data_IF_010139880989
#
_entry.id   IF_010139880989
#
_cell.length_a   1.000
_cell.length_b   1.000
_cell.length_c   1.000
_cell.angle_alpha   90.00
_cell.angle_beta   90.00
_cell.angle_gamma   90.00
#
_symmetry.space_group_name_H-M   'P 1'
#
loop_
_entity.id
_entity.type
_entity.pdbx_description
1 polymer ?
#
# COMPACT_ATOMS: atom_id res chain seq x y z
N UNK A 1 -5.05 -18.20 20.69
CA UNK A 1 -4.03 -17.23 21.60
C UNK A 1 -2.98 -17.31 20.72
N UNK A 2 -2.08 -18.42 20.24
CA UNK A 2 -0.94 -18.93 19.26
C UNK A 2 -1.08 -17.77 18.14
N UNK A 3 -2.07 -18.08 17.57
CA UNK A 3 -2.35 -17.52 16.12
C UNK A 3 -2.30 -15.93 15.92
N UNK A 4 -3.66 -15.80 17.01
CA UNK A 4 -3.08 -14.01 17.31
C UNK A 4 -1.97 -13.20 17.62
N UNK A 5 -1.14 -13.75 18.27
CA UNK A 5 0.51 -13.59 18.77
C UNK A 5 0.92 -13.83 17.72
N UNK A 6 1.40 -14.62 16.54
CA UNK A 6 1.69 -14.43 15.72
C UNK A 6 1.37 -13.69 14.51
N UNK A 7 -0.07 -13.35 14.47
CA UNK A 7 -0.42 -12.04 13.65
C UNK A 7 0.33 -10.59 14.36
N UNK A 8 0.20 -10.84 15.13
CA UNK A 8 0.45 -9.76 15.96
C UNK A 8 2.15 -9.18 15.58
N UNK A 9 2.81 -10.15 16.00
CA UNK A 9 4.14 -9.85 15.48
C UNK A 9 4.46 -10.01 14.00
N UNK A 10 4.28 -10.39 12.84
CA UNK A 10 3.91 -10.35 12.06
C UNK A 10 3.66 -8.99 11.62
N UNK A 11 2.42 -8.35 11.83
CA UNK A 11 2.16 -7.18 11.66
C UNK A 11 3.32 -5.39 12.46
N UNK A 12 3.93 -5.94 13.74
CA UNK A 12 4.88 -5.61 14.17
C UNK A 12 6.04 -5.65 12.86
N UNK A 13 6.71 -6.60 12.73
CA UNK A 13 7.72 -6.35 11.39
C UNK A 13 7.29 -6.06 10.26
N UNK A 14 6.14 -5.98 9.65
CA UNK A 14 5.58 -4.91 8.58
C UNK A 14 5.73 -3.88 8.73
N UNK A 15 5.28 -3.12 10.08
CA UNK A 15 5.57 -1.42 10.52
C UNK A 15 6.56 -1.30 10.85
N UNK A 16 8.00 -2.04 10.75
CA UNK A 16 9.21 -1.88 11.28
C UNK A 16 9.67 -1.45 10.37
N UNK A 17 10.48 -0.15 9.91
CA UNK A 17 11.17 0.32 8.77
C UNK A 17 12.66 -0.45 8.57
N UNK A 18 13.08 -1.18 9.42
CA UNK A 18 14.71 -2.33 9.89
C UNK A 18 13.96 -3.23 9.41
N UNK A 19 13.05 -3.84 8.58
CA UNK A 19 13.18 -5.27 8.32
C UNK A 19 13.38 -5.81 7.00
N UNK A 20 14.04 -6.23 7.01
CA UNK A 20 14.80 -6.51 5.71
C UNK A 20 13.64 -7.02 4.51
N UNK A 21 13.94 -6.47 3.61
CA UNK A 21 12.91 -6.46 1.99
C UNK A 21 13.02 -8.36 1.72
N UNK A 22 13.95 -9.49 1.88
CA UNK A 22 13.51 -10.37 1.95
C UNK A 22 12.50 -11.12 2.97
N UNK A 23 12.27 -10.72 4.24
CA UNK A 23 11.60 -10.89 5.31
C UNK A 23 10.40 -10.18 5.41
N UNK A 24 10.15 -8.69 4.52
CA UNK A 24 9.35 -8.37 3.68
C UNK A 24 8.20 -8.40 3.55
N UNK A 25 8.92 -9.11 2.38
CA UNK A 25 8.31 -9.75 1.08
C UNK A 25 7.75 -11.06 1.34
N UNK A 26 8.00 -11.85 2.47
CA UNK A 26 7.83 -13.25 2.66
C UNK A 26 6.68 -13.53 3.74
N UNK A 27 6.65 -12.08 4.75
CA UNK A 27 5.81 -12.16 5.55
C UNK A 27 4.30 -10.70 4.95
N UNK A 28 4.08 -10.70 4.11
CA UNK A 28 3.43 -9.43 3.60
C UNK A 28 2.21 -10.44 2.71
N UNK A 29 1.33 -10.75 2.99
CA UNK A 29 -0.34 -11.19 2.30
C UNK A 29 -0.74 -10.14 1.78
N UNK A 30 -1.78 -10.15 1.37
CA UNK A 30 -2.47 -9.66 0.25
C UNK A 30 -2.70 -7.79 0.80
N UNK A 31 -3.95 -8.90 2.00
CA UNK A 31 -4.42 -7.32 2.61
C UNK A 31 -3.54 -6.80 3.90
N UNK A 32 -2.01 -7.07 3.67
CA UNK A 32 -1.43 -6.07 4.38
C UNK A 32 -0.70 -5.20 3.47
N UNK A 33 -0.61 -5.11 2.24
CA UNK A 33 0.06 -4.78 1.21
C UNK A 33 -0.26 -3.08 1.37
N UNK A 34 -1.46 -2.55 1.89
CA UNK A 34 -1.60 -0.83 2.34
C UNK A 34 -0.80 -0.55 3.61
N UNK A 35 -0.59 -1.31 4.38
CA UNK A 35 -0.12 -1.25 5.69
C UNK A 35 1.79 -1.28 5.35
N UNK A 36 2.33 -2.05 4.07
CA UNK A 36 3.91 -2.29 3.45
C UNK A 36 4.22 -1.57 2.27
N UNK A 37 3.15 -0.14 1.95
CA UNK A 37 3.37 -0.03 0.45
C UNK A 37 4.05 1.18 0.83
N UNK A 38 4.69 1.50 2.20
CA UNK A 38 5.36 2.72 2.47
C UNK A 38 6.58 2.63 3.22
N UNK A 39 6.73 1.26 3.41
CA UNK A 39 8.00 0.59 4.52
C UNK A 39 9.24 0.96 3.25
N UNK A 40 10.25 1.92 3.65
CA UNK A 40 11.48 1.71 2.98
C UNK A 40 12.30 0.76 2.45
N UNK A 41 12.38 -0.26 2.85
CA UNK A 41 13.00 -1.31 2.89
C UNK A 41 11.89 -2.54 1.47
N UNK A 42 10.63 -2.19 1.24
CA UNK A 42 10.00 -2.39 0.15
C UNK A 42 10.80 -1.97 -1.63
N UNK A 43 10.97 -3.19 -1.57
CA UNK A 43 11.90 -3.42 -2.98
C UNK A 43 10.99 -2.40 -4.37
N UNK A 44 11.34 -1.61 -5.19
CA UNK A 44 10.52 -1.02 -6.03
C UNK A 44 9.80 -1.42 -7.04
N UNK A 45 10.27 -2.51 -7.84
CA UNK A 45 9.49 -3.22 -8.47
C UNK A 45 8.41 -4.34 -7.82
N UNK A 46 8.76 -4.52 -6.56
CA UNK A 46 7.52 -5.16 -5.73
C UNK A 46 6.83 -4.31 -5.42
N UNK A 47 6.84 -3.15 -5.34
CA UNK A 47 5.63 -1.74 -5.12
C UNK A 47 5.03 -1.51 -6.23
N UNK A 48 5.81 -1.55 -7.59
CA UNK A 48 5.16 -1.51 -8.77
C UNK A 48 4.35 -2.17 -9.47
N UNK A 49 4.60 -3.91 -8.58
CA UNK A 49 3.78 -5.20 -9.28
C UNK A 49 2.64 -4.87 -8.45
N UNK A 50 2.50 -4.85 -7.22
CA UNK A 50 1.59 -4.61 -6.39
C UNK A 50 0.45 -3.37 -7.10
N UNK A 51 0.85 -2.32 -6.88
CA UNK A 51 0.05 -1.19 -7.63
C UNK A 51 -0.56 -1.59 -9.23
N UNK A 52 -0.41 -2.21 -9.59
CA UNK A 52 -0.39 -2.78 -11.28
C UNK A 52 -1.49 -3.98 -10.85
N UNK A 53 -1.20 -4.70 -10.02
CA UNK A 53 -2.23 -6.11 -9.21
C UNK A 53 -3.65 -5.06 -8.72
N UNK A 54 -2.96 -4.32 -8.03
CA UNK A 54 -4.35 -3.47 -7.06
C UNK A 54 -3.72 -1.74 -7.16
N UNK A 55 -4.16 -0.96 -8.31
CA UNK A 55 -4.14 0.58 -8.53
C UNK A 55 -4.69 0.79 -7.09
N UNK A 56 -6.03 0.44 -6.28
CA UNK A 56 -6.96 1.42 -5.06
C UNK A 56 -5.58 1.42 -4.11
N UNK A 57 -4.17 0.94 -3.95
CA UNK A 57 -3.25 0.40 -3.21
C UNK A 57 -2.46 2.23 -3.34
N UNK A 58 -2.80 2.75 -4.27
CA UNK A 58 -2.14 4.34 -4.14
C UNK A 58 -2.63 5.31 -3.19
N UNK A 59 -3.83 4.86 -2.85
CA UNK A 59 -4.55 5.59 -1.68
C UNK A 59 -4.10 5.79 -0.29
N UNK A 60 -3.25 5.02 -0.31
CA UNK A 60 -2.22 4.71 0.96
C UNK A 60 -0.90 5.01 0.54
N UNK A 61 0.02 5.18 -0.69
CA UNK A 61 0.98 5.61 -0.70
C UNK A 61 1.33 7.27 0.22
N UNK A 62 2.01 7.47 0.80
CA UNK A 62 2.62 8.77 1.24
C UNK A 62 2.72 9.88 0.45
N UNK A 63 3.44 9.56 -0.70
CA UNK A 63 3.45 10.82 -1.83
C UNK A 63 3.51 10.02 -3.39
N UNK A 64 2.07 9.81 -3.44
CA UNK A 64 1.35 9.46 -4.89
C UNK A 64 1.88 10.46 -5.96
N UNK A 65 2.26 9.87 -7.27
CA UNK A 65 2.60 10.79 -8.40
C UNK A 65 0.85 10.99 -8.73
N UNK A 66 0.84 12.76 -8.90
CA UNK A 66 -0.54 13.39 -9.19
C UNK A 66 -1.22 12.23 -10.39
N UNK A 67 -0.41 12.09 -11.30
CA UNK A 67 -0.66 11.44 -12.69
C UNK A 67 -1.70 10.05 -12.53
N UNK A 68 -0.96 9.69 -11.41
CA UNK A 68 -1.47 8.14 -10.43
C UNK A 68 -2.59 8.52 -9.93
N UNK A 69 -3.31 8.86 -9.44
CA UNK A 69 -4.10 9.99 -8.84
C UNK A 69 -5.36 10.21 -9.87
N UNK A 70 -4.62 11.13 -10.95
CA UNK A 70 -6.01 11.26 -12.13
C UNK A 70 -6.04 9.88 -12.69
N UNK A 71 -5.45 8.86 -12.82
CA UNK A 71 -5.84 8.23 -13.62
C UNK A 71 -6.67 6.93 -12.95
N UNK A 72 -6.50 6.68 -11.12
CA UNK A 72 -7.27 6.05 -10.22
C UNK A 72 -8.80 7.16 -9.94
N UNK A 73 -9.18 8.24 -10.31
CA UNK A 73 -10.25 9.05 -10.10
C UNK A 73 -10.86 8.88 -11.49
N UNK A 74 -10.50 7.90 -12.89
CA UNK A 74 -11.22 7.92 -13.92
C UNK A 74 -11.54 6.43 -13.83
N UNK A 75 -10.56 5.65 -13.74
CA UNK A 75 -10.80 4.24 -13.65
C UNK A 75 -10.58 3.50 -12.69
N UNK A 76 -10.77 4.01 -11.15
CA UNK A 76 -10.87 3.23 -9.90
C UNK A 76 -12.11 2.33 -9.98
N UNK A 77 -11.99 1.08 -9.46
CA UNK A 77 -13.07 0.05 -9.49
C UNK A 77 -14.30 0.38 -9.16
N UNK A 78 -14.53 1.05 -7.94
CA UNK A 78 -15.20 1.91 -7.07
C UNK A 78 -15.42 3.29 -7.13
N UNK A 79 -17.25 3.49 -6.73
CA UNK A 79 -17.13 4.88 -6.68
C UNK A 79 -16.55 5.61 -5.40
N UNK A 80 -16.39 4.63 -4.00
CA UNK A 80 -15.80 4.81 -2.89
C UNK A 80 -14.03 5.88 -3.11
N UNK A 81 -13.76 4.43 -3.71
CA UNK A 81 -11.85 5.03 -4.51
C UNK A 81 -11.84 6.21 -5.60
N UNK A 82 -12.93 6.21 -6.42
CA UNK A 82 -12.70 7.61 -7.20
C UNK A 82 -12.90 8.60 -6.60
N UNK A 83 -13.85 8.95 -5.72
CA UNK A 83 -14.08 9.82 -4.57
C UNK A 83 -12.95 10.14 -3.78
N UNK A 84 -12.25 8.97 -2.93
CA UNK A 84 -11.07 9.53 -2.18
C UNK A 84 -9.54 10.02 -3.26
N UNK A 85 -9.32 8.90 -4.32
CA UNK A 85 -8.36 9.23 -4.90
C UNK A 85 -8.79 11.18 -5.08
N UNK A 86 -9.69 11.67 -5.92
CA UNK A 86 -10.29 13.18 -5.65
C UNK A 86 -9.73 13.97 -4.82
N UNK A 87 -10.30 13.74 -3.57
CA UNK A 87 -10.00 13.96 -2.37
C UNK A 87 -8.42 14.06 -2.20
N UNK A 88 -7.56 12.98 -2.46
CA UNK A 88 -6.37 13.17 -2.20
C UNK A 88 -5.43 14.20 -3.40
N UNK A 89 -6.41 14.34 -4.43
CA UNK A 89 -5.88 15.20 -5.33
C UNK A 89 -6.15 16.94 -4.88
N UNK A 90 -7.05 17.00 -4.30
CA UNK A 90 -7.39 18.51 -3.91
C UNK A 90 -6.86 19.00 -2.97
N UNK A 91 -6.68 17.95 -1.91
CA UNK A 91 -5.73 18.27 -0.81
C UNK A 91 -4.22 18.40 -1.10
N UNK A 92 -3.95 17.97 -2.06
CA UNK A 92 -2.61 18.56 -2.99
C UNK A 92 -2.03 19.46 -3.78
N UNK A 93 -2.78 19.98 -3.95
CA UNK A 93 -2.94 21.18 -5.45
C UNK A 93 -2.73 22.21 -3.90
#
# INVERSE_FOLDING_TARGET
>A
MLQSRNDHLRQTALRNAHTPASLLTALTEPQDRALVINNPQLAADVKTMWLKDDPSLLLFVDQPALSQLRDLVKTGATRKIRSEARHRLEEKQ
#
